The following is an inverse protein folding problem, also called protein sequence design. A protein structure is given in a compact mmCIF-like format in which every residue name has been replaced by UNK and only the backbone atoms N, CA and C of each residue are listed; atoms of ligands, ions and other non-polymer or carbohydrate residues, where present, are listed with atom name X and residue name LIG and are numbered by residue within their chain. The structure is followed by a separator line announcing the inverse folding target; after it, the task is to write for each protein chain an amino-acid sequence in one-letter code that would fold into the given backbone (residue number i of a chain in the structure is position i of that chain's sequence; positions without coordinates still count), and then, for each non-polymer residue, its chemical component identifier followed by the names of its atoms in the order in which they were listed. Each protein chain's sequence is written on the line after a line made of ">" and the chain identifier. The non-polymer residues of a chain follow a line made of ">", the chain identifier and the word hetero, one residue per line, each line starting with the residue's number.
data_IF_715913334989
#
_entry.id   IF_715913334989
#
_cell.length_a   1.000
_cell.length_b   1.000
_cell.length_c   1.000
_cell.angle_alpha   90.00
_cell.angle_beta   90.00
_cell.angle_gamma   90.00
#
_symmetry.space_group_name_H-M   'P 1'
#
loop_
_entity.id
_entity.type
_entity.pdbx_description
1 polymer ?
#
# COMPACT_ATOMS: atom_id res chain seq x y z
N UNK A 1 -2.43 -4.83 11.81
CA UNK A 1 -3.73 -4.25 11.20
C UNK A 1 -4.71 -4.55 11.12
N UNK A 2 -5.99 -3.92 11.03
CA UNK A 2 -7.64 -4.67 11.38
C UNK A 2 -7.78 -3.70 9.80
N UNK A 3 -8.38 -4.04 8.61
CA UNK A 3 -9.28 -3.52 7.97
C UNK A 3 -10.45 -3.87 8.07
N UNK A 4 -11.14 -3.15 8.85
CA UNK A 4 -12.38 -2.95 8.77
C UNK A 4 -13.13 -2.71 7.40
N UNK A 5 -13.57 -3.99 6.83
CA UNK A 5 -14.61 -3.72 5.69
C UNK A 5 -15.98 -4.01 6.53
N UNK A 6 -16.96 -3.14 5.82
CA UNK A 6 -18.55 -3.07 6.14
C UNK A 6 -18.93 -4.38 6.28
N UNK A 7 -19.13 -5.34 7.63
CA UNK A 7 -19.73 -6.46 7.78
C UNK A 7 -18.89 -7.65 7.83
N UNK A 8 -17.33 -7.22 7.83
CA UNK A 8 -16.25 -8.67 8.03
C UNK A 8 -14.62 -7.63 8.86
N UNK A 9 -14.57 -8.50 9.91
CA UNK A 9 -13.15 -7.73 10.10
C UNK A 9 -11.96 -8.97 9.23
N UNK A 10 -10.96 -8.03 9.05
CA UNK A 10 -10.07 -8.90 8.46
C UNK A 10 -8.83 -8.63 9.14
N UNK A 11 -7.89 -9.35 9.91
CA UNK A 11 -6.44 -9.13 10.15
C UNK A 11 -5.57 -9.52 9.20
N UNK A 12 -4.77 -8.83 8.98
CA UNK A 12 -3.60 -8.95 8.28
C UNK A 12 -2.12 -8.92 9.09
N UNK A 13 -1.71 -10.01 9.32
CA UNK A 13 -0.37 -9.84 9.41
C UNK A 13 0.76 -9.71 8.72
N UNK A 14 1.59 -8.86 8.86
CA UNK A 14 3.06 -8.61 8.25
C UNK A 14 3.55 -9.55 7.96
N UNK A 15 3.85 -10.63 6.45
CA UNK A 15 5.07 -11.59 6.95
C UNK A 15 5.79 -11.49 5.57
N UNK A 16 5.58 -10.22 4.91
CA UNK A 16 6.25 -10.11 3.63
C UNK A 16 5.56 -10.48 2.66
N UNK A 17 3.97 -10.64 2.72
CA UNK A 17 3.69 -10.89 1.61
C UNK A 17 2.25 -9.99 1.37
N UNK A 18 1.37 -9.43 2.53
CA UNK A 18 0.64 -8.49 2.75
C UNK A 18 0.46 -6.97 2.05
N UNK A 19 2.44 -6.96 2.02
CA UNK A 19 3.07 -5.68 1.13
C UNK A 19 2.44 -5.81 -0.23
N UNK A 20 2.78 -6.87 -0.60
CA UNK A 20 1.65 -6.97 -1.87
C UNK A 20 0.51 -6.87 -2.44
N UNK A 21 -0.28 -7.01 -1.61
CA UNK A 21 -1.63 -5.97 -1.69
C UNK A 21 -1.27 -4.80 -1.26
N UNK A 22 -0.80 -3.80 -0.21
CA UNK A 22 -0.74 -2.58 -0.26
C UNK A 22 0.26 -1.81 -1.47
N UNK A 23 1.16 -2.65 -2.21
CA UNK A 23 1.78 -2.41 -3.19
C UNK A 23 0.58 -1.70 -4.30
N UNK A 24 -0.11 -3.23 -4.72
CA UNK A 24 -1.15 -3.11 -5.74
C UNK A 24 -2.55 -1.88 -5.44
N UNK A 25 -2.97 -2.27 -4.37
CA UNK A 25 -4.15 -1.80 -4.17
C UNK A 25 -4.36 -0.27 -4.04
N UNK A 26 -2.93 0.19 -3.24
CA UNK A 26 -2.67 1.53 -2.85
C UNK A 26 -1.16 2.08 -3.32
N UNK A 27 -0.33 1.77 -3.42
CA UNK A 27 0.91 2.03 -3.94
C UNK A 27 0.58 2.46 -5.31
N UNK A 28 0.48 2.06 -6.19
CA UNK A 28 0.43 2.53 -7.67
C UNK A 28 -0.42 3.75 -7.90
N UNK A 29 -1.93 3.82 -6.88
CA UNK A 29 -2.17 4.56 -7.20
C UNK A 29 -2.17 6.25 -6.48
N UNK A 30 -0.50 5.89 -6.02
CA UNK A 30 0.06 7.35 -4.95
C UNK A 30 1.18 7.35 -6.58
N UNK A 31 1.21 6.99 -7.35
CA UNK A 31 2.26 7.19 -8.54
C UNK A 31 1.79 8.76 -8.76
N UNK A 32 2.58 9.45 -8.93
CA UNK A 32 2.53 10.95 -9.48
C UNK A 32 2.09 11.92 -11.07
N UNK A 33 2.59 10.40 -11.71
CA UNK A 33 2.40 10.42 -13.56
C UNK A 33 0.50 10.00 -13.14
N UNK A 34 -0.22 8.68 -13.03
CA UNK A 34 -1.48 8.89 -12.69
C UNK A 34 -1.93 10.05 -12.07
N UNK A 35 -1.14 10.19 -11.24
CA UNK A 35 -2.17 11.49 -10.66
C UNK A 35 -2.26 12.65 -10.96
N UNK A 36 -1.06 13.39 -11.66
CA UNK A 36 -1.22 14.18 -13.10
C UNK A 36 -2.19 13.99 -14.00
N UNK A 37 -2.20 12.46 -14.29
CA UNK A 37 -3.33 12.53 -15.61
C UNK A 37 -4.43 12.08 -14.94
N UNK A 38 -5.29 12.19 -13.85
CA UNK A 38 -5.88 12.13 -13.24
C UNK A 38 -7.05 10.67 -13.52
N UNK A 39 -6.22 9.69 -13.38
CA UNK A 39 -6.42 8.38 -14.25
C UNK A 39 -6.23 7.62 -12.62
N UNK A 40 -5.98 8.35 -11.67
CA UNK A 40 -5.59 7.58 -10.32
C UNK A 40 -7.15 7.60 -9.49
N UNK A 41 -7.59 6.74 -8.80
CA UNK A 41 -8.90 6.66 -7.45
C UNK A 41 -8.09 8.13 -6.80
N UNK A 42 -6.81 8.20 -6.66
CA UNK A 42 -6.26 9.42 -5.31
C UNK A 42 -6.39 10.58 -6.22
N UNK A 43 -6.25 11.22 -7.02
CA UNK A 43 -6.18 12.23 -7.88
C UNK A 43 -7.04 13.41 -7.27
N UNK A 44 -6.11 14.19 -6.96
CA UNK A 44 -6.52 15.76 -6.77
C UNK A 44 -7.40 15.54 -4.86
N UNK A 45 -6.94 14.25 -4.79
CA UNK A 45 -7.27 13.92 -3.38
C UNK A 45 -6.02 14.62 -2.12
N UNK A 46 -5.05 15.44 -2.59
CA UNK A 46 -4.37 15.48 -1.50
C UNK A 46 -5.05 16.74 -0.46
N UNK A 47 -5.11 16.56 0.79
CA UNK A 47 -5.45 17.00 2.37
C UNK A 47 -6.90 16.22 2.35
N UNK A 48 -7.21 15.20 1.38
CA UNK A 48 -8.41 14.78 2.13
C UNK A 48 -8.44 13.26 2.82
N UNK A 49 -9.08 12.89 3.47
CA UNK A 49 -9.32 11.77 4.12
C UNK A 49 -9.20 10.32 2.87
N UNK A 50 -8.67 9.30 2.84
CA UNK A 50 -8.51 8.19 1.98
C UNK A 50 -7.85 7.22 3.01
N UNK A 51 -7.65 6.79 3.95
CA UNK A 51 -8.15 5.69 4.37
C UNK A 51 -8.22 6.18 6.43
N UNK A 52 -8.43 5.00 7.19
CA UNK A 52 -9.15 5.21 8.16
C UNK A 52 -7.86 5.83 8.97
N UNK A 53 -8.52 6.80 10.59
CA UNK A 53 -7.40 7.75 11.47
C UNK A 53 -6.86 6.43 11.50
N UNK A 54 -5.46 6.69 12.18
CA UNK A 54 -4.36 6.02 12.86
C UNK A 54 -3.58 5.45 11.42
N UNK A 55 -4.15 5.49 10.55
CA UNK A 55 -3.11 4.60 8.91
C UNK A 55 -2.12 5.96 8.85
N UNK A 56 -1.01 5.33 8.76
CA UNK A 56 0.47 5.79 7.89
C UNK A 56 1.18 4.80 7.07
N UNK A 57 1.24 5.56 5.74
CA UNK A 57 1.59 4.34 4.87
C UNK A 57 3.02 5.49 4.13
N UNK A 58 4.43 4.84 4.52
CA UNK A 58 5.45 5.28 3.42
C UNK A 58 5.91 4.57 2.67
N UNK A 59 6.51 5.36 1.78
CA UNK A 59 7.41 4.71 0.88
C UNK A 59 8.85 5.33 0.97
N UNK A 60 9.90 4.40 1.38
CA UNK A 60 11.37 4.17 1.77
C UNK A 60 11.95 3.92 1.58
N UNK A 61 12.76 4.60 0.06
CA UNK A 61 14.25 3.46 -0.18
C UNK A 61 15.61 3.91 0.73
N UNK A 62 14.99 4.57 1.74
CA UNK A 62 16.24 4.34 2.62
C UNK A 62 16.90 3.33 3.55
N UNK A 63 15.88 2.43 3.36
CA UNK A 63 15.81 1.32 4.60
C UNK A 63 16.77 0.74 3.97
N UNK A 64 17.99 0.17 5.01
CA UNK A 64 19.29 -0.14 4.63
C UNK A 64 18.61 -2.15 4.20
N UNK A 65 19.07 -2.95 3.33
CA UNK A 65 19.41 -3.82 2.63
C UNK A 65 17.55 -4.36 2.92
N UNK A 66 16.87 -3.61 1.98
CA UNK A 66 15.65 -4.22 1.38
C UNK A 66 15.71 -3.69 0.12
N UNK A 67 14.39 -4.47 -0.93
CA UNK A 67 14.79 -4.89 -2.53
C UNK A 67 14.67 -3.86 -2.95
N UNK A 68 13.58 -2.75 -2.83
CA UNK A 68 13.40 -0.87 -3.00
C UNK A 68 14.39 -0.19 -3.06
N UNK A 69 15.54 -0.29 -2.13
CA UNK A 69 16.67 0.30 -0.94
C UNK A 69 17.11 1.16 -2.31
N UNK A 70 17.48 2.36 -2.34
CA UNK A 70 18.30 2.63 -3.11
C UNK A 70 19.17 3.94 -2.85
N UNK A 71 20.25 4.24 -3.34
CA UNK A 71 21.14 5.82 -2.70
C UNK A 71 19.94 7.20 -3.70
N UNK A 72 20.37 6.93 -4.86
CA UNK A 72 19.46 7.49 -5.73
C UNK A 72 18.99 6.89 -6.59
N UNK A 73 17.74 7.62 -7.12
CA UNK A 73 17.01 7.60 -8.00
C UNK A 73 18.01 7.32 -9.32
N UNK A 74 16.60 6.93 -10.82
CA UNK A 74 17.07 7.28 -12.08
C UNK A 74 17.86 8.64 -12.59
N UNK A 75 17.22 9.40 -11.74
CA UNK A 75 17.54 10.86 -12.22
C UNK A 75 18.83 11.45 -11.34
N UNK A 76 18.84 10.78 -10.39
CA UNK A 76 19.94 11.36 -9.70
C UNK A 76 19.39 12.17 -8.26
N UNK A 77 18.21 11.80 -7.94
CA UNK A 77 17.89 12.25 -7.06
C UNK A 77 17.51 11.60 -5.92
N UNK A 78 18.67 12.38 -4.21
CA UNK A 78 18.59 11.00 -3.52
C UNK A 78 17.46 10.28 -3.13
N UNK A 79 17.74 9.41 -2.65
CA UNK A 79 16.23 8.44 -1.52
C UNK A 79 15.94 9.25 -0.39
N UNK A 80 14.68 9.43 -0.28
CA UNK A 80 14.24 9.76 0.91
C UNK A 80 13.16 8.63 1.60
N UNK A 81 12.89 8.99 2.83
CA UNK A 81 12.09 8.35 3.69
C UNK A 81 10.77 9.31 3.25
N UNK A 82 9.58 9.33 2.34
CA UNK A 82 8.23 9.76 2.18
C UNK A 82 7.04 9.09 2.65
N UNK A 83 6.20 10.43 3.47
CA UNK A 83 5.26 10.31 4.25
C UNK A 83 4.12 10.20 3.10
N UNK A 84 3.39 9.59 2.81
CA UNK A 84 2.21 9.72 1.63
C UNK A 84 0.92 9.90 2.38
N UNK A 85 0.54 8.65 2.94
CA UNK A 85 -0.65 9.05 3.67
C UNK A 85 -0.32 9.05 5.41
N UNK A 86 -0.98 10.70 6.26
CA UNK A 86 -0.53 10.62 7.61
C UNK A 86 -2.10 10.16 8.48
N UNK A 87 -2.24 10.42 9.26
CA UNK A 87 -3.57 9.60 10.00
C UNK A 87 -4.42 9.27 9.06
N UNK A 88 -4.25 8.62 7.99
CA UNK A 88 -5.63 8.00 7.00
C UNK A 88 -5.54 9.59 5.78
N UNK A 89 -5.08 10.65 5.99
CA UNK A 89 -5.02 11.75 5.32
C UNK A 89 -4.02 11.69 4.05
N UNK A 90 -4.12 12.05 3.15
CA UNK A 90 -3.37 11.62 1.88
C UNK A 90 -2.44 12.99 1.48
N UNK A 91 -1.04 12.95 1.86
CA UNK A 91 0.07 14.51 2.03
C UNK A 91 0.75 14.37 1.13
N UNK A 92 1.05 13.29 0.23
CA UNK A 92 1.98 13.64 -1.03
C UNK A 92 1.79 12.49 -2.28
N UNK A 93 1.85 12.68 -3.34
CA UNK A 93 2.17 11.15 -4.29
C UNK A 93 3.51 10.98 -4.12
N UNK A 94 4.21 10.05 -5.01
CA UNK A 94 5.77 9.57 -5.51
C UNK A 94 5.74 10.32 -6.67
N UNK A 95 6.98 10.86 -6.71
CA UNK A 95 7.34 11.63 -8.09
C UNK A 95 8.68 11.35 -8.64
N UNK A 96 8.84 11.28 -9.80
CA UNK A 96 9.95 11.99 -11.00
C UNK A 96 10.47 12.91 -10.68
N UNK A 97 11.45 13.65 -11.27
CA UNK A 97 11.20 14.89 -11.34
C UNK A 97 10.42 15.68 -12.91
N UNK A 98 10.38 14.82 -13.58
CA UNK A 98 9.45 15.56 -14.77
C UNK A 98 7.77 16.01 -14.75
N UNK A 99 7.31 14.81 -13.31
CA UNK A 99 5.85 14.81 -13.05
C UNK A 99 6.06 15.91 -11.69
N UNK A 100 6.94 16.07 -10.74
CA UNK A 100 7.21 17.22 -10.07
C UNK A 100 7.40 18.64 -10.66
N UNK A 101 8.00 18.53 -11.53
CA UNK A 101 8.06 19.99 -12.51
C UNK A 101 6.50 20.45 -12.55
N UNK A 102 5.95 19.18 -13.33
CA UNK A 102 4.47 19.54 -13.93
C UNK A 102 3.41 19.75 -12.95
N UNK A 103 3.79 18.96 -11.74
CA UNK A 103 2.86 19.18 -10.84
C UNK A 103 3.40 20.72 -9.68
N UNK A 104 3.96 21.17 -9.86
CA UNK A 104 4.60 21.99 -8.98
C UNK A 104 5.21 21.67 -7.50
N UNK A 105 5.65 20.63 -7.55
CA UNK A 105 6.06 20.23 -6.14
C UNK A 105 7.38 19.62 -6.14
N UNK A 106 8.28 19.51 -5.04
CA UNK A 106 9.54 18.59 -4.89
C UNK A 106 9.66 17.19 -5.75
N UNK A 107 10.57 16.80 -6.48
CA UNK A 107 10.93 15.28 -6.53
C UNK A 107 10.82 14.17 -5.23
N UNK A 108 10.80 13.10 -5.38
CA UNK A 108 10.69 12.45 -3.81
C UNK A 108 11.79 11.06 -3.94
N UNK A 109 12.16 11.18 -5.21
CA UNK A 109 13.31 10.33 -5.27
C UNK A 109 12.91 9.11 -5.63
N UNK A 110 11.65 9.22 -6.79
CA UNK A 110 11.43 8.09 -7.14
C UNK A 110 11.46 7.70 -8.73
N UNK A 111 12.05 8.44 -9.37
CA UNK A 111 12.31 8.52 -10.76
C UNK A 111 12.99 6.76 -10.94
N UNK A 112 12.30 6.12 -12.06
CA UNK A 112 12.46 4.77 -12.00
C UNK A 112 12.50 4.56 -13.39
N UNK A 113 13.45 3.68 -13.92
CA UNK A 113 13.15 3.23 -14.90
C UNK A 113 13.55 1.66 -15.48
N UNK A 114 12.68 1.13 -16.44
CA UNK A 114 12.97 -0.54 -16.52
C UNK A 114 14.64 -0.59 -16.96
N UNK A 115 14.85 0.13 -17.81
CA UNK A 115 16.06 0.19 -18.88
C UNK A 115 16.70 1.41 -18.79
N UNK A 116 18.14 1.24 -19.32
CA UNK A 116 18.73 2.60 -20.01
C UNK A 116 17.71 3.37 -21.61
N UNK A 117 17.52 2.37 -22.10
CA UNK A 117 16.18 2.65 -23.33
C UNK A 117 14.95 2.97 -23.33
N UNK A 118 14.46 3.43 -21.29
CA UNK A 118 13.24 3.80 -21.30
C UNK A 118 13.41 5.10 -20.13
N UNK A 119 12.60 6.02 -20.47
CA UNK A 119 12.71 7.24 -19.61
C UNK A 119 11.92 6.54 -18.14
N UNK A 120 12.28 7.47 -17.37
CA UNK A 120 11.82 7.45 -15.81
C UNK A 120 10.44 7.78 -15.43
N UNK A 121 10.42 7.14 -14.88
CA UNK A 121 8.68 7.72 -14.16
C UNK A 121 8.49 6.83 -12.92
N UNK A 122 7.79 7.87 -12.15
CA UNK A 122 7.26 7.72 -10.56
C UNK A 122 6.97 6.29 -10.42
N UNK A 123 8.17 5.87 -9.56
CA UNK A 123 7.67 4.35 -8.96
C UNK A 123 7.92 4.29 -7.35
N UNK A 124 6.79 3.03 -6.85
CA UNK A 124 7.49 2.75 -5.18
C UNK A 124 8.99 2.33 -5.35
N UNK A 125 9.67 2.55 -4.31
CA UNK A 125 11.26 1.83 -3.41
C UNK A 125 10.31 -0.05 -2.44
N UNK A 126 10.59 1.22 -0.95
CA UNK A 126 10.05 0.67 0.41
C UNK A 126 8.56 1.02 0.22
N UNK A 127 7.28 0.48 -0.09
CA UNK A 127 6.13 0.88 0.28
C UNK A 127 5.51 0.30 1.46
N UNK A 128 4.83 0.75 2.92
CA UNK A 128 4.68 -0.05 4.21
C UNK A 128 3.77 0.81 4.62
N UNK A 129 2.97 0.14 5.63
CA UNK A 129 2.47 0.55 6.54
C UNK A 129 2.86 1.14 8.00
N UNK A 130 2.41 1.94 8.46
CA UNK A 130 3.82 1.87 9.57
C UNK A 130 2.90 0.88 11.17
N UNK A 131 3.23 0.81 12.01
CA UNK A 131 2.84 -0.06 13.19
C UNK A 131 1.90 0.45 13.78
N UNK A 132 0.88 0.27 14.36
CA UNK A 132 -0.24 0.37 15.16
C UNK A 132 -0.11 0.44 16.44
N UNK A 133 -0.56 0.62 17.34
CA UNK A 133 -0.77 0.34 18.82
C UNK A 133 -1.04 -0.57 19.40
N UNK A 134 -1.73 -1.57 18.73
CA UNK A 134 -1.98 -2.95 18.97
C UNK A 134 -0.74 -4.03 18.18
N UNK A 135 -0.23 -4.98 19.33
CA UNK A 135 0.12 -6.12 18.90
C UNK A 135 -1.15 -6.87 17.76
N UNK A 136 -0.27 -7.93 17.39
CA UNK A 136 -0.77 -8.92 16.44
C UNK A 136 -1.98 -9.82 17.11
N UNK A 137 -1.23 -10.49 18.39
CA UNK A 137 -1.96 -11.21 19.45
C UNK A 137 -3.60 -10.10 19.99
N UNK A 138 -2.54 -9.38 20.22
CA UNK A 138 -4.54 -8.21 20.39
C UNK A 138 -5.46 -8.21 19.62
N UNK A 139 -4.76 -7.95 18.23
CA UNK A 139 -5.83 -7.88 16.89
C UNK A 139 -6.55 -9.40 16.57
N UNK A 140 -6.13 -10.16 16.46
CA UNK A 140 -6.72 -11.72 16.73
C UNK A 140 -7.16 -11.46 17.62
N UNK A 141 -7.05 -11.91 19.33
CA UNK A 141 -7.96 -11.64 19.99
C UNK A 141 -9.31 -10.78 20.08
N UNK A 142 -9.12 -10.13 19.43
CA UNK A 142 -10.18 -8.82 19.34
C UNK A 142 -11.09 -8.79 17.96
N UNK A 143 -11.05 -10.60 17.36
CA UNK A 143 -11.87 -10.63 16.55
C UNK A 143 -12.85 -12.10 17.07
N UNK A 144 -14.44 -11.89 17.05
CA UNK A 144 -15.04 -12.48 17.38
C UNK A 144 -15.57 -13.92 16.21
N UNK A 145 -15.30 -13.13 15.01
CA UNK A 145 -15.70 -14.54 14.17
C UNK A 145 -14.64 -13.74 12.69
N UNK A 146 -13.89 -14.50 11.87
CA UNK A 146 -13.17 -13.76 11.26
C UNK A 146 -12.22 -14.45 10.36
N UNK A 147 -11.41 -14.28 9.36
CA UNK A 147 -10.53 -14.67 8.34
C UNK A 147 -9.01 -14.23 8.69
N UNK A 148 -7.75 -15.34 8.79
CA UNK A 148 -6.83 -14.49 9.21
C UNK A 148 -6.16 -14.60 8.00
N UNK A 149 -5.75 -14.32 7.03
CA UNK A 149 -5.23 -14.29 5.58
C UNK A 149 -3.75 -14.31 6.10
N UNK A 150 -2.92 -15.75 5.68
CA UNK A 150 -1.42 -15.29 5.84
C UNK A 150 -0.46 -14.81 4.57
N UNK A 151 -1.07 -15.93 3.18
CA UNK A 151 -0.92 -15.43 2.50
C UNK A 151 -1.50 -15.19 0.90
N UNK A 152 -1.32 -14.01 0.30
CA UNK A 152 -1.92 -14.11 -0.93
C UNK A 152 -1.79 -14.55 -2.51
N UNK A 153 -1.61 -15.27 -3.25
CA UNK A 153 -1.24 -15.92 -4.06
C UNK A 153 -1.18 -15.08 -5.79
N UNK A 154 -2.41 -13.98 -5.38
CA UNK A 154 -2.38 -13.32 -7.12
C UNK A 154 -3.37 -12.04 -6.44
N UNK A 155 -3.66 -11.45 -7.37
CA UNK A 155 -4.68 -10.26 -7.76
C UNK A 155 -4.95 -9.78 -8.68
N UNK A 156 -5.77 -8.72 -9.07
CA UNK A 156 -5.85 -7.82 -9.63
C UNK A 156 -6.27 -6.24 -9.07
N UNK A 157 -5.91 -5.25 -9.51
CA UNK A 157 -6.36 -4.27 -9.29
C UNK A 157 -6.97 -2.96 -10.03
N UNK A 158 -7.89 -2.33 -10.25
CA UNK A 158 -7.82 -1.20 -11.37
C UNK A 158 -7.94 -0.22 -10.56
N UNK A 159 -6.69 0.81 -10.64
CA UNK A 159 -6.24 1.63 -10.28
C UNK A 159 -7.44 3.07 -10.45
N UNK A 160 -7.29 2.91 -11.33
CA UNK A 160 -8.66 4.23 -11.59
C UNK A 160 -10.15 4.10 -10.85
N UNK A 161 -10.44 2.97 -10.96
CA UNK A 161 -11.81 2.78 -9.93
C UNK A 161 -11.37 2.23 -7.97
N UNK A 162 -9.93 1.62 -8.21
CA UNK A 162 -9.68 1.61 -6.97
C UNK A 162 -9.94 0.03 -6.74
N UNK A 163 -10.42 -1.05 -7.37
CA UNK A 163 -11.39 -2.04 -6.95
C UNK A 163 -9.96 -2.77 -7.08
N UNK A 164 -10.31 -4.35 -6.24
CA UNK A 164 -8.83 -4.82 -6.01
C UNK A 164 -9.89 -6.11 -5.77
N UNK A 165 -9.34 -7.43 -6.33
CA UNK A 165 -9.84 -8.55 -6.29
C UNK A 165 -8.08 -9.86 -5.84
N UNK A 166 -8.01 -10.26 -4.78
CA UNK A 166 -7.16 -10.64 -4.10
C UNK A 166 -7.12 -12.22 -3.71
N UNK A 167 -7.00 -13.24 -4.64
CA UNK A 167 -6.67 -14.54 -3.91
C UNK A 167 -5.76 -15.24 -2.53
N UNK A 168 -6.43 -15.64 -1.67
CA UNK A 168 -5.56 -16.19 -0.32
C UNK A 168 -4.63 -17.41 -0.60
N UNK A 169 -3.77 -17.89 -0.92
CA UNK A 169 -2.94 -19.02 -0.64
C UNK A 169 -3.14 -19.84 0.59
N UNK A 170 -2.78 -18.99 1.62
CA UNK A 170 -3.00 -19.41 2.51
C UNK A 170 -4.00 -18.77 3.69
N UNK A 171 -5.30 -19.23 4.35
CA UNK A 171 -5.70 -18.71 5.26
C UNK A 171 -6.53 -19.62 6.38
N UNK A 172 -7.29 -18.98 7.24
CA UNK A 172 -7.73 -19.61 8.76
C UNK A 172 -8.92 -18.95 9.05
N UNK A 173 -9.77 -19.71 9.79
CA UNK A 173 -10.64 -19.39 10.37
C UNK A 173 -10.38 -18.65 12.03
N UNK A 174 -10.76 -17.30 12.22
CA UNK A 174 -10.54 -17.15 13.47
C UNK A 174 -12.41 -17.18 14.15
N UNK A 175 -12.08 -17.76 15.20
CA UNK A 175 -13.26 -17.69 15.60
C UNK A 175 -12.84 -17.26 17.90
N UNK A 176 -13.57 -16.71 18.62
CA UNK A 176 -13.58 -16.12 19.49
C UNK A 176 -11.95 -16.05 19.95
N UNK A 177 -11.64 -15.27 19.28
CA UNK A 177 -10.48 -14.74 19.47
C UNK A 177 -8.98 -15.57 19.09
N UNK A 178 -9.87 -16.80 18.71
CA UNK A 178 -8.38 -17.55 18.22
C UNK A 178 -8.78 -18.38 16.96
N UNK A 179 -7.43 -18.44 16.45
CA UNK A 179 -7.18 -18.88 15.03
C UNK A 179 -7.34 -20.81 15.23
N UNK A 180 -8.42 -21.07 14.17
CA UNK A 180 -8.74 -22.75 14.20
C UNK A 180 -8.47 -23.30 13.44
N UNK A 181 -9.13 -23.21 11.98
CA UNK A 181 -8.92 -24.30 11.10
C UNK A 181 -8.22 -23.59 9.95
N UNK A 182 -7.64 -24.39 8.86
CA UNK A 182 -7.13 -23.38 7.64
C UNK A 182 -8.49 -23.45 6.86
N UNK A 183 -8.79 -22.73 5.76
CA UNK A 183 -9.90 -22.33 5.10
C UNK A 183 -9.19 -22.51 3.85
N UNK A 184 -10.16 -23.24 2.33
CA UNK A 184 -9.70 -22.73 1.15
C UNK A 184 -10.26 -21.99 0.72
N UNK A 185 -9.72 -21.26 -0.74
CA UNK A 185 -10.90 -20.39 -1.75
C UNK A 185 -10.91 -18.81 -1.10
N UNK A 186 -10.78 -18.62 0.41
CA UNK A 186 -11.29 -17.08 0.62
C UNK A 186 -10.25 -16.23 -0.33
N UNK A 187 -11.22 -15.09 -1.30
CA UNK A 187 -11.06 -14.13 -1.60
C UNK A 187 -11.53 -12.90 -1.34
N UNK A 188 -10.38 -12.00 -0.94
CA UNK A 188 -10.87 -10.31 -0.77
C UNK A 188 -11.09 -9.57 -2.00
N UNK A 189 -12.09 -8.88 -1.81
CA UNK A 189 -12.53 -8.13 -2.76
C UNK A 189 -12.68 -6.86 -1.75
N UNK A 190 -12.41 -5.99 -2.35
CA UNK A 190 -12.65 -4.29 -2.00
C UNK A 190 -12.36 -3.03 -2.72
N UNK A 191 -12.74 -1.82 -2.10
CA UNK A 191 -12.01 -0.99 -3.02
C UNK A 191 -10.76 -0.11 -2.33
N UNK A 192 -9.60 0.62 -2.83
CA UNK A 192 -8.52 0.96 -2.41
C UNK A 192 -9.34 2.62 -1.37
N UNK A 193 -10.10 2.96 -1.64
CA UNK A 193 -10.78 4.43 -0.91
C UNK A 193 -11.93 3.74 0.27
N UNK A 194 -12.32 3.01 0.68
CA UNK A 194 -13.26 2.76 1.63
C UNK A 194 -12.51 1.43 2.82
#
# INVERSE_FOLDING_TARGET
>A
MCLSLVGSEMCIRDSGWPGVMLHEAVGHGLEGDFNRKGTSLYSNKIGERVASKGVNVFDDGTIINRRGSLTIDDEGVPSQKNLLIEDGILVKYMQDTQNAYLMNVEPTGNGRRQSFAHCPMPRMTNTYLDNGSFSSEEIIESVNRGIYAVNFGGGQVDITSGDFVFSSSEAYMIENGKIKYPIKGATLIGNGAN
#
